data_IF_026714118006
#
_entry.id   IF_026714118006
#
_cell.length_a   1.000
_cell.length_b   1.000
_cell.length_c   1.000
_cell.angle_alpha   90.00
_cell.angle_beta   90.00
_cell.angle_gamma   90.00
#
_symmetry.space_group_name_H-M   'P 1'
#
loop_
_entity.id
_entity.type
_entity.pdbx_description
1 polymer ?
#
# COMPACT_ATOMS: atom_id res chain seq x y z
N UNK A 1 51.92 -8.58 10.16
CA UNK A 1 50.57 -8.50 10.68
C UNK A 1 49.77 -7.59 9.35
N UNK A 2 48.58 -8.12 9.13
CA UNK A 2 47.47 -8.15 7.84
C UNK A 2 46.40 -7.46 8.60
N UNK A 3 45.91 -5.83 8.34
CA UNK A 3 44.79 -5.34 8.73
C UNK A 3 44.38 -4.93 7.64
N UNK A 4 43.14 -5.92 6.79
CA UNK A 4 42.35 -5.44 5.60
C UNK A 4 41.23 -4.83 6.17
N UNK A 5 40.87 -3.65 6.20
CA UNK A 5 39.59 -2.91 6.31
C UNK A 5 38.12 -3.48 6.10
N UNK A 6 37.18 -3.31 6.80
CA UNK A 6 35.62 -3.70 6.56
C UNK A 6 35.09 -2.50 5.64
N UNK A 7 34.49 -3.45 4.77
CA UNK A 7 33.86 -2.78 3.63
C UNK A 7 32.44 -2.30 4.14
N UNK A 8 32.52 -1.04 4.60
CA UNK A 8 31.00 -0.42 5.09
C UNK A 8 30.58 -0.10 3.43
N UNK A 9 29.24 -0.50 3.52
CA UNK A 9 28.15 -0.25 2.76
C UNK A 9 27.47 0.85 2.42
N UNK A 10 27.63 1.86 1.80
CA UNK A 10 27.20 2.96 1.47
C UNK A 10 25.54 3.35 1.85
N UNK A 11 24.84 4.48 2.20
CA UNK A 11 23.74 4.05 1.83
C UNK A 11 22.84 4.78 1.13
N UNK A 12 22.17 3.65 0.30
CA UNK A 12 21.51 3.94 -0.79
C UNK A 12 20.84 5.72 -0.66
N UNK A 13 21.23 6.28 -0.99
CA UNK A 13 20.67 7.82 -1.34
C UNK A 13 19.19 8.14 -2.24
N UNK A 14 18.12 7.99 -1.43
CA UNK A 14 16.86 7.97 -2.11
C UNK A 14 16.71 9.46 -2.90
N UNK A 15 17.45 8.90 -4.29
CA UNK A 15 17.06 10.49 -5.09
C UNK A 15 15.66 11.31 -5.43
N UNK A 16 15.39 12.46 -5.21
CA UNK A 16 13.76 12.61 -5.82
C UNK A 16 13.75 12.63 -6.91
N UNK A 17 12.39 11.92 -6.84
CA UNK A 17 11.85 12.23 -8.29
C UNK A 17 11.60 13.09 -9.32
N UNK A 18 12.08 13.05 -10.18
CA UNK A 18 11.68 14.39 -11.43
C UNK A 18 10.18 15.11 -11.01
N UNK A 19 10.12 16.04 -11.97
CA UNK A 19 8.86 16.89 -11.54
C UNK A 19 7.92 16.66 -12.10
N UNK A 20 7.78 15.79 -13.27
CA UNK A 20 6.85 15.38 -13.56
C UNK A 20 6.12 14.12 -13.22
N UNK A 21 7.17 13.27 -12.59
CA UNK A 21 6.63 12.12 -11.81
C UNK A 21 5.74 12.49 -10.41
N UNK A 22 6.21 13.44 -9.53
CA UNK A 22 5.12 14.06 -9.02
C UNK A 22 4.39 14.72 -8.78
N UNK A 23 3.85 15.03 -10.35
CA UNK A 23 2.41 15.59 -10.48
C UNK A 23 1.58 14.41 -11.18
N UNK A 24 2.02 13.80 -11.69
CA UNK A 24 1.39 12.28 -11.80
C UNK A 24 0.72 11.53 -10.88
N UNK A 25 1.75 11.59 -9.91
CA UNK A 25 1.08 10.74 -8.36
C UNK A 25 0.08 11.71 -7.80
N UNK A 26 0.11 12.99 -7.52
CA UNK A 26 -0.77 14.24 -7.05
C UNK A 26 -1.97 13.89 -7.75
N UNK A 27 -2.09 13.84 -9.76
CA UNK A 27 -3.13 14.00 -9.80
C UNK A 27 -3.78 12.25 -9.72
N UNK A 28 -2.73 11.07 -9.60
CA UNK A 28 -3.71 9.45 -9.27
C UNK A 28 -4.48 9.97 -7.95
N UNK A 29 -3.77 10.39 -6.82
CA UNK A 29 -4.67 10.84 -6.08
C UNK A 29 -5.74 11.27 -5.51
N UNK A 30 -5.69 12.56 -6.42
CA UNK A 30 -6.88 13.33 -6.47
C UNK A 30 -8.22 12.64 -6.94
N UNK A 31 -7.67 12.65 -8.08
CA UNK A 31 -8.51 11.05 -9.46
C UNK A 31 -9.34 10.09 -7.99
N UNK A 32 -8.81 9.30 -7.50
CA UNK A 32 -9.25 8.60 -6.69
C UNK A 32 -9.82 8.93 -5.47
N UNK A 33 -9.40 10.23 -5.01
CA UNK A 33 -10.01 11.06 -3.39
C UNK A 33 -11.57 11.81 -4.22
N UNK A 34 -11.80 12.14 -5.32
CA UNK A 34 -12.96 13.38 -5.84
C UNK A 34 -14.31 11.83 -5.70
N UNK A 35 -15.23 12.25 -4.91
CA UNK A 35 -15.91 11.40 -4.45
C UNK A 35 -17.02 11.40 -5.56
N UNK A 36 -17.15 11.96 -6.89
CA UNK A 36 -17.71 11.91 -7.94
C UNK A 36 -16.86 11.19 -9.07
N UNK A 37 -16.16 11.08 -8.87
CA UNK A 37 -15.08 10.72 -10.05
C UNK A 37 -14.45 9.42 -9.55
N UNK A 38 -13.89 9.07 -8.33
CA UNK A 38 -13.31 7.83 -8.38
C UNK A 38 -13.76 6.49 -8.25
N UNK A 39 -15.33 6.44 -8.30
CA UNK A 39 -15.67 5.60 -8.58
C UNK A 39 -16.43 4.59 -10.25
N UNK A 40 -16.00 5.25 -11.01
CA UNK A 40 -15.95 5.42 -12.11
C UNK A 40 -14.62 4.55 -12.84
N UNK A 41 -14.69 3.37 -13.61
CA UNK A 41 -13.76 2.55 -13.94
C UNK A 41 -12.79 2.87 -14.87
N UNK A 42 -12.78 4.02 -15.69
CA UNK A 42 -12.20 5.07 -16.46
C UNK A 42 -11.39 5.49 -15.71
N UNK A 43 -11.95 6.23 -14.39
CA UNK A 43 -10.81 7.16 -13.81
C UNK A 43 -9.99 6.27 -12.47
N UNK A 44 -10.43 5.36 -12.00
CA UNK A 44 -9.51 4.17 -11.49
C UNK A 44 -9.04 3.53 -12.84
N UNK A 45 -9.24 3.69 -13.81
CA UNK A 45 -7.80 3.14 -14.82
C UNK A 45 -6.87 4.16 -15.47
N UNK A 46 -7.24 5.42 -15.25
CA UNK A 46 -6.48 6.29 -15.12
C UNK A 46 -5.43 6.70 -14.08
N UNK A 47 -5.94 6.27 -13.13
CA UNK A 47 -5.43 6.38 -11.79
C UNK A 47 -4.46 5.24 -11.68
N UNK A 48 -4.63 4.37 -11.69
CA UNK A 48 -4.17 2.80 -11.97
C UNK A 48 -2.89 3.25 -12.68
N UNK A 49 -2.83 3.63 -14.21
CA UNK A 49 -2.07 3.54 -14.93
C UNK A 49 -0.76 4.99 -14.25
N UNK A 50 -0.95 5.64 -13.90
CA UNK A 50 -0.64 6.95 -12.89
C UNK A 50 0.29 6.30 -12.28
N UNK A 51 -0.36 5.53 -11.15
CA UNK A 51 0.48 4.68 -10.04
C UNK A 51 1.88 3.94 -10.19
N UNK A 52 1.10 2.74 -11.46
CA UNK A 52 2.47 1.97 -11.60
C UNK A 52 4.01 2.35 -11.40
N UNK A 53 4.00 3.34 -11.60
CA UNK A 53 5.88 3.82 -12.12
C UNK A 53 5.92 4.12 -10.74
N UNK A 54 5.56 5.03 -10.06
CA UNK A 54 5.53 5.19 -8.84
C UNK A 54 5.48 4.08 -7.34
N UNK A 55 4.81 3.57 -7.91
CA UNK A 55 4.22 1.74 -6.81
C UNK A 55 5.91 1.34 -7.09
N UNK A 56 6.36 1.34 -8.18
CA UNK A 56 7.34 0.39 -8.34
C UNK A 56 8.49 0.70 -8.20
N UNK A 57 8.74 2.28 -8.33
CA UNK A 57 9.99 3.09 -6.94
C UNK A 57 9.66 2.91 -5.64
N UNK A 58 8.64 2.20 -5.43
CA UNK A 58 8.78 2.13 -3.53
C UNK A 58 8.00 3.29 -2.69
N UNK A 59 7.59 4.27 -3.61
CA UNK A 59 6.49 5.18 -2.84
C UNK A 59 5.31 4.53 -2.60
N UNK A 60 5.49 4.68 -1.05
CA UNK A 60 4.24 3.97 -0.04
C UNK A 60 3.12 4.22 -0.49
N UNK A 61 2.51 5.40 -0.76
CA UNK A 61 1.40 5.91 -1.28
C UNK A 61 1.11 5.58 -1.89
N UNK A 62 1.67 5.39 -2.91
CA UNK A 62 1.35 4.66 -4.54
C UNK A 62 1.43 2.92 -4.47
N UNK A 63 2.23 2.51 -3.70
CA UNK A 63 2.00 0.71 -3.53
C UNK A 63 0.89 0.57 -2.76
N UNK A 64 0.23 1.52 -1.55
CA UNK A 64 -1.40 1.24 -0.89
C UNK A 64 -2.19 1.69 -2.07
N UNK A 65 -2.56 2.62 -2.45
CA UNK A 65 -3.35 2.77 -3.63
C UNK A 65 -3.62 1.82 -4.94
N UNK A 66 -2.44 1.50 -5.04
CA UNK A 66 -2.60 0.33 -6.44
C UNK A 66 -2.89 -0.98 -5.93
N UNK A 67 -2.50 -1.36 -4.94
CA UNK A 67 -2.57 -2.44 -4.72
C UNK A 67 -3.59 -2.90 -3.68
N UNK A 68 -4.35 -1.84 -3.54
CA UNK A 68 -5.90 -1.95 -3.04
C UNK A 68 -6.78 -1.96 -4.29
N UNK A 69 -6.36 -1.15 -5.00
CA UNK A 69 -6.70 -1.07 -6.26
C UNK A 69 -7.11 -2.71 -6.99
N UNK A 70 -6.02 -3.07 -7.31
CA UNK A 70 -5.72 -4.74 -7.71
C UNK A 70 -6.62 -5.69 -7.03
N UNK A 71 -6.56 -5.28 -5.56
CA UNK A 71 -7.24 -6.62 -5.24
C UNK A 71 -8.56 -6.38 -5.10
N UNK A 72 -9.31 -4.96 -5.04
CA UNK A 72 -10.74 -5.38 -4.99
C UNK A 72 -11.20 -5.04 -6.70
N UNK A 73 -10.97 -4.51 -7.25
CA UNK A 73 -11.34 -4.10 -8.96
C UNK A 73 -11.23 -5.26 -9.69
N UNK A 74 -9.90 -5.82 -9.42
CA UNK A 74 -9.53 -6.83 -10.05
C UNK A 74 -10.29 -8.34 -10.42
N UNK A 75 -10.84 -8.71 -11.16
CA UNK A 75 -11.51 -10.34 -11.25
C UNK A 75 -10.19 -11.33 -11.69
N UNK A 76 -9.30 -11.28 -12.12
CA UNK A 76 -8.34 -12.27 -12.47
C UNK A 76 -7.32 -12.34 -10.81
N UNK A 77 -6.74 -13.27 -10.98
CA UNK A 77 -5.67 -13.80 -10.12
C UNK A 77 -4.38 -12.97 -9.95
N UNK A 78 -4.06 -13.08 -11.04
CA UNK A 78 -2.77 -12.43 -11.39
C UNK A 78 -2.31 -11.22 -10.29
N UNK A 79 -3.07 -10.32 -11.07
CA UNK A 79 -3.79 -8.39 -9.98
C UNK A 79 -3.52 -8.38 -8.77
N UNK A 80 -4.61 -9.79 -7.90
CA UNK A 80 -4.94 -9.68 -7.26
C UNK A 80 -3.36 -10.00 -6.24
N UNK A 81 -2.36 -10.89 -6.55
CA UNK A 81 -1.32 -11.24 -6.17
C UNK A 81 -0.27 -10.55 -6.30
N UNK A 82 -0.06 -9.42 -7.36
CA UNK A 82 0.62 -8.62 -7.27
C UNK A 82 0.02 -6.69 -6.01
N UNK A 83 -0.96 -7.17 -6.09
CA UNK A 83 -2.13 -5.83 -5.20
C UNK A 83 -1.56 -6.42 -3.94
N UNK A 84 -1.78 -7.82 -3.39
CA UNK A 84 -1.65 -8.59 -1.96
C UNK A 84 0.24 -7.92 -1.86
N UNK A 85 1.19 -8.15 -2.96
CA UNK A 85 2.53 -7.67 -2.36
C UNK A 85 2.71 -6.35 -2.14
N UNK A 86 2.20 -5.65 -3.41
CA UNK A 86 1.68 -3.92 -2.84
C UNK A 86 1.68 -3.67 -1.19
N UNK A 87 0.34 -4.52 -1.16
CA UNK A 87 -0.33 -3.77 -0.02
C UNK A 87 1.02 -4.32 1.34
N UNK A 88 1.36 -5.64 1.19
CA UNK A 88 2.40 -5.95 2.03
C UNK A 88 3.47 -4.78 2.23
N UNK A 89 4.02 -4.49 1.02
CA UNK A 89 4.86 -3.66 1.20
C UNK A 89 5.02 -2.05 1.63
N UNK A 90 3.77 -1.77 1.38
CA UNK A 90 3.48 -0.33 2.04
C UNK A 90 2.60 -0.28 3.50
N UNK A 91 2.38 -1.55 3.79
CA UNK A 91 1.82 -2.01 5.03
C UNK A 91 3.19 -2.20 6.03
N UNK A 92 4.16 -2.88 5.86
CA UNK A 92 5.45 -2.72 6.47
C UNK A 92 6.13 -1.58 6.32
N UNK A 93 6.08 -0.61 5.35
CA UNK A 93 6.60 0.77 5.44
C UNK A 93 5.97 1.38 6.51
N UNK A 94 4.33 1.28 7.38
CA UNK A 94 3.60 2.25 8.09
C UNK A 94 2.37 2.42 7.31
N UNK A 95 1.98 2.19 6.09
CA UNK A 95 0.72 3.50 5.61
C UNK A 95 0.05 2.41 6.40
N UNK A 96 -0.88 3.30 7.04
CA UNK A 96 -2.39 2.90 7.66
C UNK A 96 -3.36 1.81 6.75
N UNK A 97 -3.39 2.94 5.58
CA UNK A 97 -4.73 2.32 5.16
C UNK A 97 -3.88 0.51 4.41
N UNK A 98 -2.99 0.33 4.00
CA UNK A 98 -2.29 -0.87 3.40
C UNK A 98 -2.31 -1.66 4.74
N UNK A 99 -2.13 -1.27 6.08
CA UNK A 99 -2.51 -2.09 6.84
C UNK A 99 -3.45 -2.75 6.76
N UNK A 100 -4.66 -1.94 6.98
CA UNK A 100 -6.14 -2.01 6.64
C UNK A 100 -6.66 -2.88 5.85
N UNK A 101 -6.10 -2.95 4.67
CA UNK A 101 -6.40 -3.50 3.25
C UNK A 101 -5.77 -4.81 3.60
N UNK A 102 -4.46 -4.86 3.97
CA UNK A 102 -3.90 -6.57 4.12
C UNK A 102 -3.85 -7.06 4.99
N UNK A 103 -4.60 -6.68 6.37
CA UNK A 103 -5.55 -7.51 7.40
C UNK A 103 -6.65 -8.09 6.61
N UNK A 104 -7.35 -7.72 5.69
CA UNK A 104 -8.09 -7.89 5.76
C UNK A 104 -8.29 -9.37 4.47
N UNK A 105 -7.08 -9.21 3.79
CA UNK A 105 -6.42 -10.18 2.84
C UNK A 105 -5.86 -11.57 3.53
N UNK A 106 -4.92 -11.28 4.55
CA UNK A 106 -4.97 -12.04 5.74
C UNK A 106 -6.13 -13.52 6.65
N UNK A 107 -7.50 -12.27 6.61
CA UNK A 107 -8.23 -12.59 7.58
C UNK A 107 -8.62 -14.17 7.50
N UNK A 108 -8.90 -14.77 6.09
CA UNK A 108 -9.43 -15.94 6.39
C UNK A 108 -8.36 -17.25 6.72
N UNK A 109 -6.71 -16.94 5.80
CA UNK A 109 -6.10 -17.65 6.26
C UNK A 109 -4.74 -18.04 7.26
N UNK A 110 -4.44 -16.28 7.68
CA UNK A 110 -3.59 -16.00 8.85
C UNK A 110 -4.37 -15.27 9.83
N UNK A 111 -5.65 -15.40 10.35
CA UNK A 111 -6.22 -14.43 11.15
C UNK A 111 -5.35 -13.93 12.45
N UNK A 112 -4.31 -14.13 13.16
CA UNK A 112 -3.44 -13.76 14.08
C UNK A 112 -2.58 -12.18 13.19
N UNK A 113 -2.27 -12.59 12.11
CA UNK A 113 -1.24 -11.68 11.19
C UNK A 113 -2.60 -10.77 10.87
N UNK A 114 -3.76 -10.93 10.36
CA UNK A 114 -4.99 -9.97 10.39
C UNK A 114 -5.21 -9.01 11.42
N UNK A 115 -5.23 -9.67 12.61
CA UNK A 115 -5.01 -8.85 14.29
C UNK A 115 -4.32 -8.41 14.48
N UNK A 116 -2.96 -8.86 14.02
CA UNK A 116 -1.89 -7.76 14.10
C UNK A 116 -1.28 -6.26 13.09
N UNK A 117 -2.04 -6.71 12.21
CA UNK A 117 -2.45 -5.39 10.63
C UNK A 117 -3.52 -4.28 11.19
N UNK A 118 -4.23 -4.94 11.86
CA UNK A 118 -5.42 -3.87 12.04
C UNK A 118 -5.21 -3.16 13.35
N UNK A 119 -4.53 -3.72 14.25
CA UNK A 119 -3.87 -3.12 15.81
C UNK A 119 -3.11 -1.98 15.40
N UNK A 120 -1.84 -2.61 14.27
CA UNK A 120 -1.11 -0.79 14.01
C UNK A 120 -1.92 -0.31 13.02
N UNK A 121 -2.98 -0.45 12.13
CA UNK A 121 -3.57 0.22 11.60
C UNK A 121 -4.46 1.44 13.03
N UNK A 122 -5.19 1.02 13.82
CA UNK A 122 -5.99 1.16 15.04
C UNK A 122 -5.33 2.38 15.30
N UNK A 123 -3.81 1.79 16.28
CA UNK A 123 -3.36 2.71 16.86
C UNK A 123 -2.57 4.09 16.34
N UNK A 124 -2.69 4.08 14.95
CA UNK A 124 -2.54 4.83 14.03
C UNK A 124 -4.01 5.77 13.69
N UNK A 125 -5.06 5.32 14.16
CA UNK A 125 -6.21 6.27 14.73
C UNK A 125 -7.24 5.66 13.41
N UNK A 126 -7.28 4.45 12.47
CA UNK A 126 -8.17 3.92 11.91
C UNK A 126 -9.26 3.29 12.64
N UNK A 127 -10.57 4.41 12.85
CA UNK A 127 -11.39 3.90 13.06
C UNK A 127 -11.90 2.36 12.51
N UNK A 128 -12.04 2.61 11.23
CA UNK A 128 -12.75 1.10 10.44
C UNK A 128 -11.68 -0.24 11.31
N UNK A 129 -10.06 0.01 11.14
CA UNK A 129 -10.02 -0.94 11.98
C UNK A 129 -10.56 -1.53 13.22
N UNK A 130 -10.24 -0.64 14.12
CA UNK A 130 -11.10 -0.80 15.56
C UNK A 130 -12.16 -1.45 15.60
N UNK A 131 -12.82 -1.09 14.28
CA UNK A 131 -14.61 -1.51 14.02
C UNK A 131 -14.29 -2.74 13.86
N UNK A 132 -13.20 -3.26 13.08
CA UNK A 132 -12.78 -5.03 12.58
C UNK A 132 -12.28 -5.68 13.42
N UNK A 133 -11.26 -4.70 14.62
CA UNK A 133 -10.92 -5.96 15.67
C UNK A 133 -12.03 -6.37 16.93
N UNK A 134 -13.32 -5.81 16.61
CA UNK A 134 -14.37 -5.52 17.53
C UNK A 134 -15.40 -6.82 16.37
N UNK A 135 -15.22 -6.76 15.36
CA UNK A 135 -16.29 -7.67 14.57
C UNK A 135 -15.37 -8.62 14.09
N UNK A 136 -14.18 -9.11 13.80
CA UNK A 136 -13.73 -10.52 13.52
C UNK A 136 -13.07 -11.35 14.73
N UNK A 137 -12.71 -10.16 16.44
CA UNK A 137 -12.00 -10.56 17.34
C UNK A 137 -12.88 -9.84 18.77
N UNK A 138 -14.13 -10.95 18.39
CA UNK A 138 -15.00 -10.57 20.07
C UNK A 138 -14.33 -11.49 20.95
N UNK A 139 -14.10 -11.01 22.33
CA UNK A 139 -13.51 -11.55 23.42
C UNK A 139 -14.44 -12.68 23.57
#
# INVERSE_FOLDING_TARGET
MKFRGKHLASPAASTPAPPAKRFSLKVALWLLDSPRLGDKPQVKHLAGRLLKQPARQGVVVAQSRLGQMLCRDCGNARDRRIGHELLRQAARAGDRRAQLEYARQCQHNEPEQARYWLELAAGQGSQEARRLLRQWFPG
#
